data_IF_865659066823
#
_entry.id   IF_865659066823
#
_cell.length_a   1.000
_cell.length_b   1.000
_cell.length_c   1.000
_cell.angle_alpha   90.00
_cell.angle_beta   90.00
_cell.angle_gamma   90.00
#
_symmetry.space_group_name_H-M   'P 1'
#
loop_
_entity.id
_entity.type
_entity.pdbx_description
1 polymer ?
#
# COMPACT_ATOMS: atom_id res chain seq x y z
N UNK A 1 66.59 10.53 -52.65
CA UNK A 1 66.76 12.08 -52.12
C UNK A 1 65.95 13.23 -52.94
N UNK A 2 64.76 13.40 -51.96
CA UNK A 2 63.79 14.60 -52.15
C UNK A 2 63.08 14.95 -50.87
N UNK A 3 63.90 15.75 -49.99
CA UNK A 3 63.70 15.75 -48.51
C UNK A 3 62.25 17.20 -49.19
N UNK A 4 61.55 16.64 -48.55
CA UNK A 4 60.15 17.20 -48.75
C UNK A 4 60.03 18.02 -47.41
N UNK A 5 59.93 18.94 -47.10
CA UNK A 5 59.84 20.51 -45.46
C UNK A 5 57.89 20.55 -45.79
N UNK A 6 57.79 20.28 -44.13
CA UNK A 6 56.03 20.46 -44.36
C UNK A 6 55.99 21.86 -43.37
N UNK A 7 55.07 22.82 -44.33
CA UNK A 7 54.43 23.77 -43.75
C UNK A 7 54.49 23.90 -42.21
N UNK A 8 54.96 25.56 -41.89
CA UNK A 8 54.35 25.55 -40.67
C UNK A 8 52.62 26.38 -40.65
N UNK A 9 52.28 25.58 -39.87
CA UNK A 9 50.56 26.47 -39.77
C UNK A 9 50.72 27.05 -38.14
N UNK A 10 50.86 27.86 -38.57
CA UNK A 10 50.64 29.06 -36.98
C UNK A 10 49.07 29.16 -37.08
N UNK A 11 48.65 28.20 -35.84
CA UNK A 11 47.83 28.22 -35.74
C UNK A 11 47.29 28.83 -33.83
N UNK A 12 47.31 30.20 -34.05
CA UNK A 12 47.33 30.88 -32.92
C UNK A 12 45.74 30.86 -32.29
N UNK A 13 44.82 29.40 -32.49
CA UNK A 13 43.50 29.02 -31.71
C UNK A 13 43.50 29.72 -30.70
N UNK A 14 43.26 30.96 -30.25
CA UNK A 14 42.05 31.63 -28.99
C UNK A 14 42.31 30.48 -27.85
N UNK A 15 42.99 31.08 -26.80
CA UNK A 15 42.66 31.01 -25.27
C UNK A 15 41.51 31.80 -25.41
N UNK A 16 40.34 31.22 -25.51
CA UNK A 16 39.01 31.52 -25.01
C UNK A 16 38.40 30.84 -23.92
N UNK A 17 38.92 31.53 -22.28
CA UNK A 17 38.58 30.78 -21.28
C UNK A 17 37.14 30.47 -21.62
N UNK A 18 37.33 29.06 -21.30
CA UNK A 18 35.90 28.28 -21.07
C UNK A 18 35.55 28.86 -20.24
N UNK A 19 34.12 29.61 -20.29
CA UNK A 19 33.30 30.12 -18.75
C UNK A 19 33.49 29.07 -17.53
N UNK A 20 33.27 29.63 -16.55
CA UNK A 20 33.59 28.79 -15.55
C UNK A 20 32.50 28.16 -15.24
N UNK A 21 32.28 26.84 -15.03
CA UNK A 21 30.88 26.10 -15.15
C UNK A 21 30.43 26.81 -13.80
N UNK A 22 29.53 27.50 -13.66
CA UNK A 22 29.11 28.50 -12.51
C UNK A 22 27.65 28.73 -12.92
N UNK A 23 26.96 27.58 -13.61
CA UNK A 23 25.58 27.45 -13.15
C UNK A 23 25.45 26.30 -12.42
N UNK A 24 24.99 25.96 -11.33
CA UNK A 24 24.53 25.61 -10.31
C UNK A 24 23.87 23.79 -11.20
N UNK A 25 24.89 23.15 -11.43
CA UNK A 25 24.53 21.84 -11.82
C UNK A 25 23.83 20.79 -11.14
N UNK A 26 22.71 21.32 -10.79
CA UNK A 26 21.38 20.68 -10.44
C UNK A 26 20.68 19.29 -10.57
N UNK A 27 21.29 18.09 -9.97
CA UNK A 27 20.93 16.89 -10.12
C UNK A 27 19.66 17.19 -10.61
N UNK A 28 20.23 16.25 -12.62
CA UNK A 28 18.76 16.78 -13.26
C UNK A 28 17.06 16.37 -12.69
N UNK A 29 17.50 14.49 -11.40
CA UNK A 29 16.31 14.81 -11.27
C UNK A 29 15.64 15.39 -10.14
N UNK A 30 15.96 16.07 -9.68
CA UNK A 30 15.68 16.87 -8.24
C UNK A 30 15.33 18.52 -9.27
N UNK A 31 15.39 18.54 -9.92
CA UNK A 31 14.75 20.19 -10.16
C UNK A 31 13.30 19.92 -10.55
N UNK A 32 12.81 21.40 -10.00
CA UNK A 32 11.60 21.52 -9.71
C UNK A 32 10.64 21.16 -10.56
N UNK A 33 9.28 20.18 -10.10
CA UNK A 33 8.47 19.42 -11.16
C UNK A 33 7.64 20.63 -11.33
N UNK A 34 6.86 20.56 -12.75
CA UNK A 34 5.91 21.50 -12.91
C UNK A 34 4.79 20.74 -12.20
N UNK A 35 3.97 21.42 -11.59
CA UNK A 35 2.66 20.68 -10.70
C UNK A 35 1.82 20.45 -12.10
N UNK A 36 1.26 18.75 -11.87
CA UNK A 36 0.38 18.61 -13.20
C UNK A 36 -0.70 19.42 -12.76
N UNK A 37 -1.64 19.73 -14.31
CA UNK A 37 -2.91 20.48 -14.73
C UNK A 37 -4.04 19.93 -14.04
N UNK A 38 -4.74 20.90 -13.49
CA UNK A 38 -5.63 20.36 -13.07
C UNK A 38 -6.41 19.52 -13.71
N UNK A 39 -6.50 19.11 -14.95
CA UNK A 39 -7.16 18.03 -15.49
C UNK A 39 -6.47 16.85 -15.78
N UNK A 40 -5.66 16.68 -15.18
CA UNK A 40 -4.46 15.30 -15.09
C UNK A 40 -4.92 15.50 -13.42
N UNK A 41 -4.74 15.93 -12.31
CA UNK A 41 -5.10 16.00 -11.16
C UNK A 41 -6.10 15.23 -11.05
N UNK A 42 -7.47 15.71 -11.41
CA UNK A 42 -8.74 14.89 -11.62
C UNK A 42 -8.70 13.50 -12.60
N UNK A 43 -7.92 13.31 -13.67
CA UNK A 43 -7.66 12.04 -13.82
C UNK A 43 -7.02 10.97 -12.71
N UNK A 44 -6.05 11.54 -12.75
CA UNK A 44 -5.44 11.05 -11.38
C UNK A 44 -5.78 10.21 -10.41
N UNK A 45 -6.87 11.47 -9.92
CA UNK A 45 -7.51 11.36 -8.64
C UNK A 45 -8.56 10.11 -9.21
N UNK A 46 -9.45 9.87 -10.24
CA UNK A 46 -10.27 9.17 -10.78
C UNK A 46 -9.67 7.60 -11.08
N UNK A 47 -9.04 7.55 -11.58
CA UNK A 47 -7.92 6.13 -11.44
C UNK A 47 -7.74 5.74 -10.25
N UNK A 48 -6.91 6.99 -9.34
CA UNK A 48 -6.12 6.75 -7.87
C UNK A 48 -7.36 6.78 -6.53
N UNK A 49 -8.42 7.34 -6.84
CA UNK A 49 -9.37 7.43 -5.78
C UNK A 49 -9.13 7.67 -4.39
N UNK A 50 -8.05 8.64 -4.10
CA UNK A 50 -7.55 8.55 -2.91
C UNK A 50 -5.80 8.27 -2.32
N UNK A 51 -5.27 8.52 -3.42
CA UNK A 51 -3.55 8.62 -3.47
C UNK A 51 -2.88 10.43 -3.39
N UNK A 52 -4.05 11.30 -3.39
CA UNK A 52 -3.34 12.49 -3.44
C UNK A 52 -2.80 12.87 -2.49
N UNK A 53 -2.60 12.19 -0.87
CA UNK A 53 -1.42 12.87 0.29
C UNK A 53 -0.71 11.84 -0.13
N UNK A 54 -0.65 10.57 -0.80
CA UNK A 54 0.48 9.51 -1.09
C UNK A 54 1.24 10.18 -2.07
N UNK A 55 0.52 10.87 -3.20
CA UNK A 55 1.43 11.90 -4.21
C UNK A 55 2.16 12.73 -3.37
N UNK A 56 1.33 13.74 -2.20
CA UNK A 56 1.84 14.66 -2.01
C UNK A 56 2.87 14.21 -1.06
N UNK A 57 3.27 13.33 -0.39
CA UNK A 57 3.83 12.79 0.61
C UNK A 57 5.12 12.10 -0.19
N UNK A 58 4.90 11.49 -1.03
CA UNK A 58 5.91 10.95 -1.74
C UNK A 58 7.00 11.96 -2.61
N UNK A 59 6.27 13.47 -3.55
CA UNK A 59 6.63 14.58 -3.81
C UNK A 59 7.52 15.28 -2.95
N UNK A 60 7.00 15.82 -1.76
CA UNK A 60 7.63 16.02 -0.60
C UNK A 60 8.35 15.29 -0.01
N UNK A 61 8.95 14.10 0.04
CA UNK A 61 9.90 13.15 0.28
C UNK A 61 10.82 13.27 -0.40
N UNK A 62 10.76 13.02 -1.99
CA UNK A 62 11.94 13.23 -2.89
C UNK A 62 12.50 14.59 -3.38
N UNK A 63 11.91 15.64 -2.90
CA UNK A 63 12.45 17.20 -2.83
C UNK A 63 13.21 17.53 -1.54
N UNK A 64 12.95 16.62 -0.61
CA UNK A 64 13.83 17.06 0.64
C UNK A 64 14.86 16.34 0.20
N UNK A 65 14.84 14.91 -0.03
CA UNK A 65 16.14 14.11 -0.23
C UNK A 65 17.21 14.23 -1.38
N UNK A 66 16.42 14.91 -2.57
CA UNK A 66 17.41 15.49 -3.44
C UNK A 66 17.99 17.05 -2.70
N UNK A 67 17.53 17.43 -2.09
CA UNK A 67 18.23 18.94 -1.67
C UNK A 67 18.97 18.29 -0.60
N UNK A 68 19.25 17.02 0.09
CA UNK A 68 20.27 16.70 1.56
C UNK A 68 21.12 16.12 0.49
N UNK A 69 20.71 14.85 -0.83
CA UNK A 69 21.85 14.38 -1.40
C UNK A 69 22.62 14.90 -2.26
N UNK A 70 22.28 16.44 -2.88
CA UNK A 70 22.93 17.27 -3.38
C UNK A 70 23.67 17.84 -2.66
N UNK A 71 23.94 18.30 -1.59
CA UNK A 71 24.35 18.78 -0.21
C UNK A 71 25.58 17.76 0.26
N UNK A 72 25.30 17.01 0.45
CA UNK A 72 26.42 15.34 0.52
C UNK A 72 27.06 15.69 -0.51
N UNK A 73 26.51 15.37 -1.92
CA UNK A 73 27.83 15.49 -3.28
C UNK A 73 28.55 16.57 -2.93
N UNK A 74 28.28 17.94 -3.11
CA UNK A 74 28.94 19.48 -2.84
C UNK A 74 30.00 19.20 -1.71
N UNK A 75 29.66 18.82 -0.17
CA UNK A 75 30.46 18.26 0.29
C UNK A 75 32.05 17.37 -0.11
N UNK A 76 31.07 16.61 -0.49
CA UNK A 76 31.78 15.21 -1.16
C UNK A 76 32.84 16.03 -1.74
N UNK A 77 32.59 16.33 -2.72
CA UNK A 77 33.68 17.22 -3.85
C UNK A 77 34.84 17.80 -3.37
N UNK A 78 34.28 18.97 -2.39
CA UNK A 78 35.38 19.59 -2.04
C UNK A 78 36.30 18.45 -0.99
N UNK A 79 36.07 17.39 0.01
CA UNK A 79 36.64 17.15 0.48
C UNK A 79 37.50 16.13 -0.69
N UNK A 80 37.30 15.68 -1.48
CA UNK A 80 37.84 14.98 -2.63
C UNK A 80 38.80 16.44 -3.17
N UNK A 81 38.73 17.06 -3.76
CA UNK A 81 39.85 18.36 -3.93
C UNK A 81 40.25 18.73 -2.72
N UNK A 82 40.44 18.75 -2.02
CA UNK A 82 41.33 19.17 -0.38
C UNK A 82 42.02 17.81 -0.15
N UNK A 83 42.42 16.68 -0.50
CA UNK A 83 42.74 16.04 -0.54
C UNK A 83 43.91 15.24 -1.80
N UNK A 84 43.38 15.74 -3.03
CA UNK A 84 43.75 15.84 -4.39
C UNK A 84 44.38 14.18 -4.67
N UNK A 85 43.39 13.18 -3.71
CA UNK A 85 43.73 12.09 -4.51
C UNK A 85 42.27 12.08 -5.50
N UNK A 86 42.02 11.14 -6.59
CA UNK A 86 40.99 10.92 -7.55
C UNK A 86 39.76 10.73 -6.62
N UNK A 87 38.82 10.56 -7.60
CA UNK A 87 37.33 10.73 -6.93
C UNK A 87 37.07 9.66 -6.19
N UNK A 88 36.82 9.55 -4.55
CA UNK A 88 36.65 8.53 -3.60
C UNK A 88 35.43 8.10 -3.66
N UNK A 89 34.27 8.05 -4.81
CA UNK A 89 33.15 8.00 -4.98
C UNK A 89 32.95 7.49 -6.41
N UNK A 90 33.12 6.53 -6.91
CA UNK A 90 32.36 5.74 -8.37
C UNK A 90 31.96 6.85 -8.85
N UNK A 91 31.82 7.89 -9.94
CA UNK A 91 30.25 8.66 -10.62
C UNK A 91 29.54 8.18 -11.43
N UNK A 92 29.61 6.95 -11.37
CA UNK A 92 28.44 5.95 -11.70
C UNK A 92 27.78 5.55 -10.80
N UNK A 93 27.71 5.36 -9.40
CA UNK A 93 26.99 5.36 -8.23
C UNK A 93 25.88 6.74 -8.28
N UNK A 94 26.84 7.89 -8.50
CA UNK A 94 26.02 8.89 -8.24
C UNK A 94 24.88 8.77 -9.56
N UNK A 95 25.59 8.92 -10.77
CA UNK A 95 24.35 9.18 -12.25
C UNK A 95 23.62 7.71 -11.92
N UNK A 96 23.64 6.40 -11.13
CA UNK A 96 22.30 5.59 -11.11
C UNK A 96 22.05 6.10 -9.82
N UNK A 97 21.92 7.14 -8.92
CA UNK A 97 20.89 7.47 -7.83
C UNK A 97 19.96 8.35 -8.86
N UNK A 98 20.46 9.27 -9.46
CA UNK A 98 20.45 10.46 -10.02
C UNK A 98 18.95 9.81 -11.07
N UNK A 99 19.63 8.38 -11.90
CA UNK A 99 18.42 8.14 -12.73
C UNK A 99 17.37 7.28 -11.97
N UNK A 100 17.86 7.29 -10.77
CA UNK A 100 16.64 5.96 -10.13
C UNK A 100 15.50 7.24 -9.37
N UNK A 101 16.26 8.45 -9.20
CA UNK A 101 15.69 9.88 -8.50
C UNK A 101 14.39 10.36 -10.08
N UNK A 102 15.18 10.61 -11.22
CA UNK A 102 14.75 10.58 -12.22
C UNK A 102 13.45 9.63 -12.49
N UNK A 103 13.53 8.10 -12.78
CA UNK A 103 12.09 7.69 -12.72
C UNK A 103 11.33 7.32 -11.30
N UNK A 104 11.82 7.94 -9.95
CA UNK A 104 10.94 7.87 -9.49
C UNK A 104 9.51 8.58 -9.57
N UNK A 105 10.59 10.37 -9.97
CA UNK A 105 9.67 11.85 -10.57
C UNK A 105 8.97 11.85 -11.36
N UNK A 106 9.27 10.87 -12.42
CA UNK A 106 8.85 10.13 -13.93
C UNK A 106 7.55 9.52 -13.81
N UNK A 107 7.43 8.89 -12.52
CA UNK A 107 6.15 7.62 -12.08
C UNK A 107 5.40 8.35 -11.69
N UNK A 108 5.96 9.14 -10.47
CA UNK A 108 5.03 9.87 -10.06
C UNK A 108 4.35 10.66 -10.64
N UNK A 109 4.74 11.85 -11.54
CA UNK A 109 3.95 12.60 -12.78
C UNK A 109 2.91 11.28 -13.36
N UNK A 110 3.24 10.58 -13.55
CA UNK A 110 1.93 9.55 -14.65
C UNK A 110 1.13 9.08 -13.50
N UNK A 111 1.15 9.49 -12.07
CA UNK A 111 0.28 8.75 -11.26
C UNK A 111 0.62 7.18 -11.13
N UNK A 112 1.71 6.76 -11.09
CA UNK A 112 2.20 5.69 -10.67
C UNK A 112 2.90 5.42 -9.64
N UNK A 113 2.17 5.84 -8.61
CA UNK A 113 2.90 6.48 -7.20
C UNK A 113 3.45 5.20 -6.43
N UNK A 114 3.17 3.95 -6.91
CA UNK A 114 4.05 2.74 -6.49
C UNK A 114 5.55 2.86 -7.18
N UNK A 115 5.23 2.41 -8.40
CA UNK A 115 6.41 2.50 -8.81
C UNK A 115 7.62 3.90 -8.73
N UNK A 116 7.28 4.83 -8.69
CA UNK A 116 7.95 6.01 -8.10
C UNK A 116 8.70 5.61 -6.45
N UNK A 117 7.79 5.05 -5.60
CA UNK A 117 8.26 4.60 -3.98
C UNK A 117 9.28 3.61 -4.14
N UNK A 118 8.98 2.82 -5.32
CA UNK A 118 10.05 1.52 -5.37
C UNK A 118 11.48 2.20 -6.03
N UNK A 119 11.76 3.21 -6.85
CA UNK A 119 12.56 3.82 -7.22
C UNK A 119 13.53 4.53 -6.46
N UNK A 120 12.35 5.20 -5.68
CA UNK A 120 12.75 6.19 -4.40
C UNK A 120 13.63 4.79 -3.41
N UNK A 121 13.29 4.47 -3.26
CA UNK A 121 13.65 2.91 -2.31
C UNK A 121 14.86 2.42 -2.67
N UNK A 122 15.05 2.37 -3.92
CA UNK A 122 16.00 2.07 -4.51
C UNK A 122 17.19 2.85 -4.34
N UNK A 123 17.04 4.20 -5.33
CA UNK A 123 17.90 5.18 -4.91
C UNK A 123 18.51 5.39 -3.14
N UNK A 124 18.05 5.37 -1.94
CA UNK A 124 18.41 5.16 -0.85
C UNK A 124 18.61 4.02 -0.26
N UNK A 125 18.75 3.20 -1.45
CA UNK A 125 19.78 1.57 -0.73
C UNK A 125 21.56 2.11 -1.52
N UNK A 126 21.08 2.68 -2.49
CA UNK A 126 22.91 3.01 -3.66
C UNK A 126 23.43 4.07 -2.95
N UNK A 127 22.66 5.52 -2.19
CA UNK A 127 23.24 6.31 -1.45
C UNK A 127 24.20 5.87 -0.12
N UNK A 128 23.93 4.53 0.20
CA UNK A 128 25.03 3.40 1.32
C UNK A 128 26.06 3.61 0.82
N UNK A 129 26.58 3.90 -0.41
CA UNK A 129 27.77 3.54 -1.04
C UNK A 129 28.53 5.02 -1.31
N UNK A 130 27.50 6.18 -1.40
CA UNK A 130 28.39 7.07 -0.99
C UNK A 130 28.25 7.64 0.68
N UNK A 131 27.64 7.48 1.29
CA UNK A 131 27.82 7.76 2.85
C UNK A 131 29.08 6.71 2.99
N UNK A 132 29.23 5.79 2.79
CA UNK A 132 30.26 4.92 3.20
C UNK A 132 31.48 5.13 2.34
N UNK A 133 31.75 6.12 1.26
CA UNK A 133 33.00 6.56 1.16
C UNK A 133 33.58 8.21 1.36
N UNK A 134 32.28 8.60 2.37
CA UNK A 134 32.16 10.18 2.67
C UNK A 134 32.85 9.95 4.25
N UNK A 135 32.47 8.38 5.01
CA UNK A 135 33.38 8.19 5.85
C UNK A 135 34.80 7.85 5.52
N UNK A 136 34.86 7.11 4.57
CA UNK A 136 36.33 6.80 4.30
C UNK A 136 37.39 8.53 3.99
N UNK A 137 36.31 8.88 3.38
CA UNK A 137 36.86 10.65 3.22
C UNK A 137 37.43 11.50 4.38
N UNK A 138 36.42 11.27 5.47
CA UNK A 138 36.60 11.63 7.01
C UNK A 138 37.50 10.91 8.08
N UNK A 139 38.45 9.82 7.19
CA UNK A 139 39.20 8.76 8.28
C UNK A 139 38.30 8.47 9.23
N UNK A 140 37.12 8.05 9.04
CA UNK A 140 36.28 7.70 10.37
C UNK A 140 35.61 8.58 11.39
N UNK A 141 36.33 10.01 11.01
CA UNK A 141 35.89 11.09 12.11
C UNK A 141 33.84 11.08 11.71
N UNK A 142 33.43 10.50 11.34
CA UNK A 142 31.57 10.71 10.48
C UNK A 142 31.69 9.34 10.19
N UNK A 143 30.69 9.11 11.59
CA UNK A 143 29.56 7.82 11.56
C UNK A 143 28.54 7.68 10.56
N UNK A 144 28.52 7.86 9.69
CA UNK A 144 27.09 8.27 8.97
C UNK A 144 26.40 6.81 7.96
N UNK A 145 27.20 6.56 8.14
CA UNK A 145 26.95 4.66 7.64
C UNK A 145 26.15 4.01 9.10
N UNK A 146 26.81 4.06 10.08
CA UNK A 146 26.80 4.02 11.44
C UNK A 146 24.84 4.65 11.77
N UNK A 147 24.92 5.81 11.65
CA UNK A 147 24.01 6.69 11.86
C UNK A 147 22.75 6.48 11.25
N UNK A 148 22.44 5.72 9.68
CA UNK A 148 21.63 4.99 9.24
C UNK A 148 21.57 3.86 9.68
N UNK A 149 22.43 3.21 10.14
CA UNK A 149 22.09 1.77 10.51
C UNK A 149 21.29 1.93 11.76
N UNK A 150 21.41 2.71 12.90
CA UNK A 150 20.80 2.96 14.02
C UNK A 150 19.19 3.28 13.51
N UNK A 151 18.74 4.41 11.83
CA UNK A 151 18.20 4.61 12.17
C UNK A 151 17.06 3.69 11.63
N UNK A 152 17.87 2.78 10.46
CA UNK A 152 17.21 1.73 9.75
C UNK A 152 16.63 0.43 10.96
N UNK A 153 17.23 0.20 12.17
CA UNK A 153 17.08 -0.37 12.93
C UNK A 153 15.92 -0.16 14.04
N UNK A 154 15.75 1.10 14.21
CA UNK A 154 14.95 1.63 15.10
C UNK A 154 13.43 1.24 14.16
N UNK A 155 13.56 1.88 13.15
CA UNK A 155 12.24 1.87 11.78
C UNK A 155 12.06 0.52 11.99
N UNK A 156 13.02 -0.87 11.95
CA UNK A 156 12.80 -2.39 11.65
C UNK A 156 12.17 -2.79 13.21
N UNK A 157 12.28 -2.30 14.79
CA UNK A 157 11.84 -2.93 15.59
C UNK A 157 10.52 -1.79 15.19
N UNK A 158 10.13 -0.71 14.53
CA UNK A 158 8.97 -0.45 15.17
C UNK A 158 7.85 -0.87 14.08
N UNK A 159 7.89 -1.17 12.96
CA UNK A 159 7.69 -1.37 11.81
C UNK A 159 7.33 -3.27 11.38
N UNK A 160 8.49 -3.81 11.91
CA UNK A 160 8.41 -5.19 11.72
C UNK A 160 8.14 -5.93 12.96
N UNK A 161 7.63 -7.46 12.34
CA UNK A 161 7.66 -8.35 12.84
C UNK A 161 7.83 -9.93 12.61
N UNK A 162 7.80 -10.28 13.44
CA UNK A 162 8.40 -12.07 13.01
C UNK A 162 9.86 -12.36 12.55
N UNK A 163 10.12 -13.43 12.24
CA UNK A 163 11.64 -13.32 10.83
C UNK A 163 12.04 -12.07 10.52
N UNK A 164 11.65 -11.10 10.20
CA UNK A 164 11.69 -9.98 9.66
C UNK A 164 12.77 -9.03 10.42
N UNK A 165 11.91 -8.75 11.51
CA UNK A 165 12.57 -8.20 12.58
C UNK A 165 14.01 -9.05 12.98
N UNK A 166 13.98 -10.14 13.31
CA UNK A 166 14.77 -10.59 13.75
C UNK A 166 16.20 -10.70 12.88
N UNK A 167 15.94 -10.95 11.64
CA UNK A 167 16.61 -11.06 10.29
C UNK A 167 17.29 -9.14 10.30
N UNK A 168 16.84 -8.35 10.55
CA UNK A 168 17.59 -7.17 10.78
C UNK A 168 18.22 -6.99 11.62
N UNK A 169 17.90 -7.39 13.22
CA UNK A 169 18.61 -7.78 14.11
C UNK A 169 19.97 -8.31 13.62
N UNK A 170 20.09 -9.49 13.30
CA UNK A 170 21.08 -10.30 12.74
C UNK A 170 22.20 -10.06 12.18
N UNK A 171 21.52 -8.43 10.74
CA UNK A 171 22.45 -7.79 10.19
C UNK A 171 23.10 -6.97 10.67
N UNK A 172 22.15 -6.14 11.31
CA UNK A 172 22.90 -4.59 11.90
C UNK A 172 23.33 -4.94 13.46
N UNK A 173 22.76 -5.94 14.34
CA UNK A 173 23.44 -6.18 16.11
C UNK A 173 25.00 -7.13 15.66
N UNK A 174 25.60 -6.59 16.95
CA UNK A 174 26.80 -7.42 17.29
C UNK A 174 26.38 -8.37 18.34
N UNK A 175 26.69 -9.25 18.89
CA UNK A 175 26.62 -10.29 19.82
C UNK A 175 26.36 -9.26 21.02
N UNK A 176 26.25 -8.69 21.80
CA UNK A 176 25.94 -8.00 22.34
C UNK A 176 24.69 -7.31 22.16
N UNK A 177 23.81 -7.19 21.28
CA UNK A 177 22.62 -6.83 20.79
C UNK A 177 22.82 -4.96 20.59
N UNK A 178 24.08 -4.31 20.32
CA UNK A 178 23.98 -3.29 20.07
C UNK A 178 24.36 -2.99 18.26
N UNK A 179 24.31 -2.03 17.91
CA UNK A 179 24.56 -2.03 16.80
C UNK A 179 26.00 -2.05 16.43
N UNK A 180 26.20 -2.85 15.53
CA UNK A 180 27.71 -2.56 14.93
C UNK A 180 28.43 -1.45 14.66
N UNK A 181 29.60 -1.02 15.22
CA UNK A 181 30.42 0.06 15.18
C UNK A 181 30.94 0.49 13.72
N UNK A 182 31.17 -0.39 13.39
CA UNK A 182 31.24 -0.54 11.39
C UNK A 182 30.87 -2.09 11.08
N UNK A 183 29.16 -1.24 10.77
CA UNK A 183 28.21 -1.91 9.73
C UNK A 183 29.21 -1.99 8.50
N UNK A 184 29.06 -3.29 7.55
CA UNK A 184 29.15 -3.76 6.14
C UNK A 184 27.74 -2.96 5.37
N UNK A 185 28.08 -2.41 4.46
CA UNK A 185 27.30 -1.62 4.27
C UNK A 185 26.07 -2.34 3.37
N UNK A 186 26.73 -3.35 2.78
CA UNK A 186 25.82 -4.27 2.15
C UNK A 186 25.02 -5.24 2.92
N UNK A 187 25.46 -5.11 3.98
CA UNK A 187 24.70 -5.56 5.21
C UNK A 187 23.00 -4.57 5.49
N UNK A 188 23.52 -3.42 5.95
CA UNK A 188 22.92 -1.99 5.55
C UNK A 188 21.79 -1.95 4.55
N UNK A 189 22.47 -2.32 3.45
CA UNK A 189 21.54 -2.48 1.98
C UNK A 189 20.51 -3.34 2.32
N UNK A 190 21.16 -4.78 2.83
CA UNK A 190 20.04 -5.90 2.90
C UNK A 190 19.12 -5.82 3.90
N UNK A 191 19.29 -5.18 5.12
CA UNK A 191 18.40 -4.37 5.99
C UNK A 191 17.56 -3.53 5.30
N UNK A 192 17.85 -2.55 4.61
CA UNK A 192 17.29 -1.42 4.35
C UNK A 192 16.20 -1.95 3.24
N UNK A 193 16.55 -3.11 2.68
CA UNK A 193 15.63 -4.00 1.30
C UNK A 193 14.49 -4.52 2.38
N UNK A 194 14.54 -5.19 3.44
CA UNK A 194 13.34 -5.74 4.28
C UNK A 194 12.70 -4.69 4.87
N UNK A 195 13.10 -3.60 4.99
CA UNK A 195 12.20 -2.80 5.59
C UNK A 195 11.56 -1.89 4.33
N UNK A 196 12.06 -2.06 3.21
CA UNK A 196 11.59 -1.11 2.12
C UNK A 196 10.46 -2.06 2.02
N UNK A 197 10.56 -3.73 1.86
CA UNK A 197 9.54 -4.52 1.01
C UNK A 197 8.45 -4.70 1.91
N UNK A 198 8.73 -4.50 3.60
CA UNK A 198 7.77 -5.21 4.28
C UNK A 198 6.96 -3.74 4.61
N UNK A 199 6.87 -2.51 4.44
CA UNK A 199 6.60 -1.43 4.08
C UNK A 199 5.73 -1.44 2.69
N UNK A 200 6.62 -1.49 1.52
CA UNK A 200 5.28 -2.11 0.50
C UNK A 200 4.52 -2.90 0.46
N UNK A 201 4.44 -3.85 0.92
CA UNK A 201 3.76 -5.41 1.35
C UNK A 201 2.46 -4.38 1.92
N UNK A 202 3.01 -3.88 3.07
CA UNK A 202 1.83 -3.55 4.08
C UNK A 202 0.92 -2.05 2.99
N UNK A 203 1.95 -1.47 2.54
CA UNK A 203 1.27 -0.27 1.66
C UNK A 203 -0.15 -0.92 0.62
N UNK A 204 0.34 -2.19 0.00
CA UNK A 204 -0.39 -2.89 -1.03
C UNK A 204 -1.35 -3.16 0.01
N UNK A 205 -1.40 -4.08 0.89
CA UNK A 205 -2.55 -4.50 1.49
C UNK A 205 -3.56 -3.35 1.65
N UNK A 206 -3.47 -2.25 2.70
CA UNK A 206 -4.08 -1.55 2.95
C UNK A 206 -4.99 -1.07 1.85
N UNK A 207 -4.23 -0.72 0.26
CA UNK A 207 -5.05 -0.13 -0.53
C UNK A 207 -6.24 -1.51 -1.00
N UNK A 208 -5.42 -2.57 -0.98
CA UNK A 208 -6.41 -3.57 -1.46
C UNK A 208 -7.60 -3.71 -0.75
N UNK A 209 -7.28 -3.30 0.97
CA UNK A 209 -8.47 -3.37 1.87
C UNK A 209 -9.46 -1.82 1.46
N UNK A 210 -8.82 -1.00 1.25
CA UNK A 210 -9.49 0.10 0.80
C UNK A 210 -10.57 -0.17 -0.22
N UNK A 211 -9.72 -1.13 -1.64
CA UNK A 211 -10.63 -1.16 -2.56
C UNK A 211 -11.46 -1.86 -2.14
N UNK A 212 -11.86 -3.17 -1.34
CA UNK A 212 -12.85 -4.03 -1.21
C UNK A 212 -13.52 -3.58 -0.16
N UNK A 213 -13.18 -2.27 0.70
CA UNK A 213 -14.11 -1.47 1.49
C UNK A 213 -15.11 -0.57 0.56
N UNK A 214 -14.70 -0.27 -0.40
CA UNK A 214 -15.24 0.87 -1.33
C UNK A 214 -16.15 0.03 -1.73
N UNK A 215 -15.96 -1.00 -2.41
CA UNK A 215 -17.08 -2.14 -3.47
C UNK A 215 -18.07 -2.74 -2.27
N UNK A 216 -17.69 -2.77 -1.07
CA UNK A 216 -18.63 -3.29 -0.25
C UNK A 216 -19.63 -2.20 0.05
N UNK A 217 -19.45 -0.57 0.38
CA UNK A 217 -20.05 0.23 0.66
C UNK A 217 -20.60 0.51 -0.96
N UNK A 218 -19.92 0.71 -2.25
CA UNK A 218 -20.60 1.08 -3.36
C UNK A 218 -22.25 -0.04 -3.89
N UNK A 219 -21.48 -1.42 -3.21
CA UNK A 219 -22.86 -2.35 -3.62
C UNK A 219 -24.02 -2.24 -2.25
N UNK A 220 -23.60 -1.89 -1.64
CA UNK A 220 -24.62 -1.33 -0.33
C UNK A 220 -25.21 -0.71 -0.51
N UNK A 221 -24.65 0.47 -0.83
CA UNK A 221 -25.23 2.08 -1.68
C UNK A 221 -26.81 1.70 -2.50
N UNK A 222 -26.25 0.86 -3.57
CA UNK A 222 -26.79 0.67 -4.79
C UNK A 222 -28.04 -0.56 -4.30
N UNK A 223 -27.74 -1.33 -3.30
CA UNK A 223 -29.09 -2.67 -2.80
C UNK A 223 -29.94 -1.70 -2.14
N UNK A 224 -29.00 -0.69 -1.14
CA UNK A 224 -30.69 0.22 0.08
C UNK A 224 -31.23 1.13 -1.08
N UNK A 225 -30.32 1.46 -2.29
CA UNK A 225 -31.23 2.79 -3.21
C UNK A 225 -32.45 2.03 -4.11
N UNK A 226 -31.93 0.72 -4.48
CA UNK A 226 -32.61 -0.22 -5.13
C UNK A 226 -34.13 -0.99 -4.00
N UNK A 227 -33.57 -1.01 -3.19
CA UNK A 227 -35.00 -1.59 -1.86
C UNK A 227 -35.75 -0.35 -1.41
N UNK A 228 -35.29 0.92 -1.58
CA UNK A 228 -35.93 2.53 -1.04
C UNK A 228 -36.68 2.80 -2.42
N UNK A 229 -36.45 2.53 -3.42
CA UNK A 229 -37.10 2.63 -4.70
C UNK A 229 -38.34 1.62 -4.96
N UNK A 230 -38.10 0.19 -4.56
CA UNK A 230 -39.13 -0.62 -3.92
C UNK A 230 -40.49 0.02 -3.17
N UNK A 231 -39.50 0.18 -1.80
CA UNK A 231 -40.52 0.92 -0.68
C UNK A 231 -41.40 1.76 -1.15
N UNK A 232 -41.31 2.33 -1.97
CA UNK A 232 -41.92 3.79 -2.27
C UNK A 232 -42.63 3.50 -3.15
N UNK A 233 -42.91 2.58 -3.76
CA UNK A 233 -43.73 1.77 -5.43
C UNK A 233 -44.68 1.04 -4.61
N UNK A 234 -44.33 -0.06 -4.01
CA UNK A 234 -45.21 -1.20 -3.71
C UNK A 234 -45.40 -1.03 -2.11
N UNK A 235 -44.53 -0.64 -0.93
CA UNK A 235 -44.71 -0.60 0.35
C UNK A 235 -44.52 -2.05 0.72
N UNK A 236 -43.49 -2.98 0.79
CA UNK A 236 -43.59 -4.77 0.94
C UNK A 236 -43.56 -4.80 2.18
N UNK A 237 -43.79 -3.74 3.34
CA UNK A 237 -44.07 -3.72 4.77
C UNK A 237 -45.63 -3.61 4.82
N UNK A 238 -46.41 -3.57 4.01
CA UNK A 238 -48.03 -3.25 4.00
C UNK A 238 -48.85 -4.92 3.45
N UNK A 239 -47.86 -5.46 2.56
CA UNK A 239 -48.24 -6.34 2.20
C UNK A 239 -48.65 -8.01 2.92
N UNK A 240 -49.76 -8.02 2.82
CA UNK A 240 -50.38 -9.40 3.64
C UNK A 240 -49.91 -10.66 3.17
N UNK A 241 -49.72 -10.72 2.07
CA UNK A 241 -49.40 -11.85 1.73
C UNK A 241 -47.95 -12.11 1.17
N UNK A 242 -46.63 -12.79 2.03
CA UNK A 242 -46.02 -12.63 1.93
C UNK A 242 -45.06 -13.69 0.46
N UNK A 243 -46.30 -14.47 -0.23
CA UNK A 243 -46.22 -15.19 -1.03
C UNK A 243 -45.87 -14.54 -2.21
N UNK A 244 -46.38 -13.63 -2.73
CA UNK A 244 -46.37 -12.95 -3.89
C UNK A 244 -45.03 -12.51 -4.12
N UNK A 245 -44.57 -13.00 -5.54
CA UNK A 245 -43.16 -12.72 -6.38
C UNK A 245 -42.39 -11.39 -6.08
N UNK A 246 -43.02 -10.27 -5.90
CA UNK A 246 -42.56 -9.23 -5.82
C UNK A 246 -42.03 -9.00 -3.76
N UNK A 247 -42.29 -9.78 -3.50
CA UNK A 247 -41.85 -9.38 -1.73
C UNK A 247 -40.62 -10.35 -1.82
N UNK A 248 -40.38 -11.61 -2.59
CA UNK A 248 -39.40 -12.15 -3.00
C UNK A 248 -38.42 -11.91 -3.23
N UNK A 249 -38.47 -10.49 -4.38
CA UNK A 249 -37.18 -9.85 -4.50
C UNK A 249 -36.83 -8.76 -3.43
N UNK A 250 -37.33 -8.49 -2.60
CA UNK A 250 -36.60 -8.07 -1.61
C UNK A 250 -36.28 -8.40 -0.46
N UNK A 251 -35.80 -9.83 0.11
CA UNK A 251 -35.67 -10.71 0.63
C UNK A 251 -34.35 -10.90 -0.06
N UNK A 252 -33.72 -11.05 -0.86
CA UNK A 252 -32.34 -10.97 -1.52
C UNK A 252 -31.44 -9.51 -1.41
N UNK A 253 -32.13 -8.67 -1.20
CA UNK A 253 -31.44 -6.87 -1.42
C UNK A 253 -31.47 -7.27 -0.04
N UNK A 254 -32.45 -7.09 0.85
CA UNK A 254 -32.03 -7.22 2.20
C UNK A 254 -30.81 -7.99 2.95
N UNK A 255 -30.92 -9.08 2.34
CA UNK A 255 -29.46 -10.28 2.49
C UNK A 255 -28.63 -9.51 2.07
N UNK A 256 -27.65 -8.77 0.72
CA UNK A 256 -26.75 -8.35 0.55
C UNK A 256 -27.00 -6.95 1.01
N UNK A 257 -27.75 -6.62 1.68
CA UNK A 257 -27.54 -5.22 2.67
C UNK A 257 -27.00 -5.57 3.75
N UNK A 258 -27.23 -6.56 4.62
CA UNK A 258 -26.49 -7.22 5.98
C UNK A 258 -25.44 -7.52 5.63
N UNK A 259 -25.33 -8.76 4.18
CA UNK A 259 -23.59 -8.97 4.29
C UNK A 259 -22.96 -7.79 3.60
N UNK A 260 -23.18 -6.60 3.04
CA UNK A 260 -22.37 -5.35 3.02
C UNK A 260 -21.99 -4.70 4.06
N UNK A 261 -22.64 -4.73 4.82
CA UNK A 261 -22.58 -4.05 6.46
C UNK A 261 -21.31 -4.78 7.15
N UNK A 262 -21.85 -6.31 7.48
CA UNK A 262 -20.79 -7.15 8.20
C UNK A 262 -19.79 -7.07 7.36
N UNK A 263 -19.58 -7.12 5.98
CA UNK A 263 -18.40 -6.92 5.02
C UNK A 263 -17.39 -5.47 5.49
N UNK A 264 -18.49 -4.22 5.24
CA UNK A 264 -17.41 -3.37 6.12
C UNK A 264 -16.70 -3.17 7.42
N UNK A 265 -17.67 -3.88 8.39
CA UNK A 265 -17.01 -4.10 9.35
C UNK A 265 -16.08 -5.13 9.68
N UNK A 266 -16.23 -6.47 8.81
CA UNK A 266 -14.55 -7.29 9.14
C UNK A 266 -14.14 -6.64 8.71
N UNK A 267 -13.80 -5.98 7.18
CA UNK A 267 -12.61 -5.51 6.42
C UNK A 267 -12.01 -4.60 7.83
N UNK A 268 -12.76 -3.64 8.53
CA UNK A 268 -12.40 -2.73 9.51
C UNK A 268 -11.40 -3.33 10.80
N UNK A 269 -11.80 -4.37 10.98
CA UNK A 269 -11.12 -5.49 11.89
C UNK A 269 -10.10 -6.29 11.53
N UNK A 270 -9.87 -6.48 10.79
CA UNK A 270 -9.10 -7.02 9.74
C UNK A 270 -7.88 -6.89 9.49
N UNK A 271 -7.39 -5.57 9.59
CA UNK A 271 -6.14 -4.71 8.92
C UNK A 271 -4.93 -5.72 9.51
N UNK A 272 -4.41 -6.30 10.41
CA UNK A 272 -3.34 -6.67 10.85
C UNK A 272 -2.98 -7.94 10.10
N UNK A 273 -3.58 -8.80 10.23
CA UNK A 273 -2.93 -10.19 10.10
C UNK A 273 -3.00 -11.29 9.29
N UNK A 274 -3.48 -10.77 7.99
CA UNK A 274 -4.06 -12.13 6.76
C UNK A 274 -2.77 -11.85 5.64
N UNK A 275 -2.45 -13.08 5.52
CA UNK A 275 -1.37 -13.28 4.51
C UNK A 275 -2.71 -13.45 3.30
N UNK A 276 -2.95 -12.55 2.63
CA UNK A 276 -3.68 -12.63 1.53
C UNK A 276 -3.42 -13.45 0.30
N UNK A 277 -4.15 -14.55 -0.14
CA UNK A 277 -3.82 -15.06 -1.28
C UNK A 277 -3.92 -13.96 -2.80
N UNK A 278 -2.39 -14.13 -3.47
CA UNK A 278 -2.30 -13.04 -4.72
C UNK A 278 -3.62 -12.93 -5.45
N UNK A 279 -4.06 -14.19 -5.67
CA UNK A 279 -4.83 -14.55 -6.86
C UNK A 279 -6.23 -14.20 -7.13
N UNK A 280 -6.84 -13.55 -6.04
CA UNK A 280 -8.17 -13.35 -5.68
C UNK A 280 -8.30 -12.08 -5.79
N UNK A 281 -9.43 -11.69 -7.22
CA UNK A 281 -9.62 -10.36 -7.49
C UNK A 281 -10.43 -9.66 -6.58
N UNK A 282 -10.55 -8.53 -5.79
CA UNK A 282 -11.00 -8.04 -4.56
C UNK A 282 -12.36 -8.25 -5.07
N UNK A 283 -12.95 -7.49 -5.73
CA UNK A 283 -14.12 -7.64 -6.40
C UNK A 283 -15.04 -9.06 -6.11
N UNK A 284 -14.27 -10.35 -6.84
CA UNK A 284 -14.75 -11.41 -6.86
C UNK A 284 -14.83 -11.78 -5.35
N UNK A 285 -14.30 -11.60 -4.34
CA UNK A 285 -14.29 -11.50 -2.94
C UNK A 285 -15.65 -10.59 -2.28
N UNK A 286 -15.92 -10.10 -2.67
CA UNK A 286 -16.61 -8.92 -2.22
C UNK A 286 -18.30 -9.64 -2.68
N UNK A 287 -18.22 -9.86 -4.08
CA UNK A 287 -19.56 -10.50 -4.79
C UNK A 287 -20.03 -11.86 -3.72
N UNK A 288 -18.78 -12.46 -3.81
CA UNK A 288 -18.73 -13.81 -3.55
C UNK A 288 -19.73 -13.39 -1.98
N UNK A 289 -19.72 -12.68 -1.25
CA UNK A 289 -19.79 -12.47 0.18
C UNK A 289 -21.30 -11.38 0.18
N UNK A 290 -21.42 -11.19 -1.25
CA UNK A 290 -23.08 -10.54 -0.96
C UNK A 290 -23.97 -11.59 -1.89
N UNK A 291 -23.55 -12.03 -2.43
CA UNK A 291 -24.10 -13.39 -3.10
C UNK A 291 -24.97 -14.13 -2.10
N UNK A 292 -23.59 -14.83 -1.31
CA UNK A 292 -23.98 -16.07 0.20
C UNK A 292 -24.95 -15.40 1.17
N UNK A 293 -24.72 -14.33 1.26
CA UNK A 293 -25.48 -13.38 2.12
C UNK A 293 -26.95 -13.78 1.46
N UNK A 294 -27.16 -12.95 -0.02
CA UNK A 294 -28.89 -12.96 -0.29
C UNK A 294 -29.23 -14.43 -0.46
N UNK A 295 -28.10 -15.12 -0.91
CA UNK A 295 -28.63 -16.88 -0.81
C UNK A 295 -29.17 -17.36 0.21
N UNK A 296 -28.43 -17.16 1.56
CA UNK A 296 -28.79 -17.68 3.27
C UNK A 296 -30.07 -16.71 3.31
N UNK A 297 -30.74 -15.53 3.11
CA UNK A 297 -31.62 -15.09 3.16
C UNK A 297 -33.03 -15.55 2.25
N UNK A 298 -32.69 -15.97 0.90
CA UNK A 298 -33.72 -16.82 0.46
C UNK A 298 -34.00 -18.02 0.72
N UNK A 299 -32.77 -18.90 1.40
CA UNK A 299 -33.20 -20.03 1.75
C UNK A 299 -33.72 -19.81 3.51
N UNK A 300 -33.73 -19.11 4.07
CA UNK A 300 -34.05 -18.66 5.46
C UNK A 300 -35.80 -18.27 5.26
N UNK A 301 -36.36 -17.15 3.96
CA UNK A 301 -37.39 -16.99 3.67
C UNK A 301 -38.04 -18.66 3.38
N UNK A 302 -37.78 -19.03 2.62
CA UNK A 302 -38.41 -20.13 1.88
C UNK A 302 -38.59 -21.55 3.24
N UNK A 303 -37.81 -21.31 4.41
CA UNK A 303 -37.94 -22.35 5.23
C UNK A 303 -38.60 -21.87 6.42
N UNK A 304 -39.12 -20.63 6.46
CA UNK A 304 -40.31 -19.79 7.26
C UNK A 304 -41.29 -20.20 6.87
N UNK A 305 -41.69 -19.65 5.01
CA UNK A 305 -42.89 -19.76 4.68
C UNK A 305 -42.92 -21.27 4.27
N UNK A 306 -42.21 -22.00 4.40
CA UNK A 306 -42.63 -23.97 3.99
C UNK A 306 -42.87 -24.03 5.39
N UNK A 307 -42.95 -23.61 6.46
CA UNK A 307 -43.04 -24.26 7.67
C UNK A 307 -42.41 -24.84 8.67
N UNK A 308 -41.10 -24.90 7.73
CA UNK A 308 -40.02 -26.23 7.75
C UNK A 308 -39.41 -26.03 9.53
N UNK A 309 -39.48 -24.38 9.67
CA UNK A 309 -39.02 -23.94 11.18
C UNK A 309 -40.44 -23.38 12.05
N UNK A 310 -41.16 -23.79 12.98
CA UNK A 310 -41.78 -23.72 13.50
C UNK A 310 -41.31 -23.18 14.69
N UNK A 311 -40.45 -21.04 14.36
CA UNK A 311 -40.75 -20.04 15.87
C UNK A 311 -41.99 -19.95 16.40
N UNK A 312 -42.95 -20.32 15.89
CA UNK A 312 -44.23 -19.86 16.74
C UNK A 312 -44.99 -21.01 17.33
N UNK A 313 -44.38 -21.89 18.30
CA UNK A 313 -45.03 -22.96 18.60
C UNK A 313 -45.42 -22.34 20.20
N UNK A 314 -45.19 -20.92 20.75
CA UNK A 314 -45.83 -20.24 21.48
C UNK A 314 -46.52 -19.19 21.06
N UNK A 315 -46.71 -18.99 19.47
CA UNK A 315 -47.81 -17.96 19.32
C UNK A 315 -48.00 -17.75 18.24
N UNK A 316 -49.80 -18.26 18.37
CA UNK A 316 -50.65 -18.70 16.95
C UNK A 316 -51.05 -17.35 16.23
N UNK A 317 -50.02 -16.41 16.17
CA UNK A 317 -49.66 -15.17 15.02
C UNK A 317 -48.76 -15.23 13.67
N UNK A 318 -49.57 -14.88 12.87
CA UNK A 318 -49.19 -14.83 11.50
C UNK A 318 -48.05 -14.31 11.32
N UNK A 319 -46.83 -14.96 10.53
CA UNK A 319 -45.42 -14.47 10.23
C UNK A 319 -45.44 -13.12 9.47
N UNK A 320 -45.50 -11.89 10.89
CA UNK A 320 -45.03 -10.61 9.61
C UNK A 320 -44.24 -10.17 8.66
N UNK A 321 -44.76 -9.59 7.65
CA UNK A 321 -43.51 -9.18 6.25
C UNK A 321 -42.50 -8.46 6.94
N UNK A 322 -42.50 -7.80 8.09
CA UNK A 322 -41.44 -7.04 8.51
C UNK A 322 -40.63 -7.84 8.97
N UNK A 323 -41.01 -9.09 9.91
CA UNK A 323 -39.80 -10.13 10.33
C UNK A 323 -39.24 -10.94 9.74
N UNK A 324 -39.60 -11.65 8.66
CA UNK A 324 -39.14 -11.85 7.38
C UNK A 324 -38.14 -11.12 6.53
N UNK A 325 -38.61 -9.87 6.53
CA UNK A 325 -37.17 -9.06 5.78
C UNK A 325 -36.23 -9.01 7.40
N UNK A 326 -36.51 -8.68 8.44
CA UNK A 326 -35.76 -8.53 9.41
C UNK A 326 -34.75 -9.61 9.39
N UNK A 327 -35.05 -11.12 9.62
CA UNK A 327 -34.68 -12.62 9.51
C UNK A 327 -33.49 -12.27 8.05
N UNK A 328 -34.60 -11.97 6.79
CA UNK A 328 -33.39 -11.48 5.96
C UNK A 328 -32.14 -11.12 5.82
N UNK A 329 -31.90 -9.86 6.45
CA UNK A 329 -31.54 -8.84 7.11
C UNK A 329 -30.03 -9.45 7.54
N UNK A 330 -30.75 -10.24 8.77
CA UNK A 330 -29.65 -11.08 10.02
C UNK A 330 -29.06 -11.64 9.13
N UNK A 331 -29.78 -13.00 8.64
CA UNK A 331 -29.25 -14.18 7.61
C UNK A 331 -27.97 -13.62 6.83
N UNK A 332 -28.29 -12.02 5.99
CA UNK A 332 -26.65 -11.75 5.25
C UNK A 332 -25.96 -11.13 6.26
N UNK A 333 -26.23 -10.65 6.89
CA UNK A 333 -25.12 -10.59 8.24
C UNK A 333 -24.30 -11.58 9.08
N UNK A 334 -24.93 -13.07 8.67
CA UNK A 334 -24.58 -14.08 9.37
C UNK A 334 -23.67 -15.06 9.07
N UNK A 335 -23.13 -14.47 8.31
CA UNK A 335 -22.05 -15.07 7.62
C UNK A 335 -20.79 -15.44 8.44
N UNK A 336 -20.18 -14.79 9.88
CA UNK A 336 -19.91 -15.53 10.69
C UNK A 336 -20.27 -15.99 12.17
N UNK A 337 -21.66 -15.46 12.10
CA UNK A 337 -22.42 -16.42 13.00
C UNK A 337 -22.69 -17.58 13.08
N UNK A 338 -23.12 -18.41 11.61
CA UNK A 338 -23.31 -19.15 11.04
C UNK A 338 -22.33 -20.24 12.06
N UNK A 339 -20.86 -20.06 10.91
CA UNK A 339 -20.04 -21.11 11.70
C UNK A 339 -19.79 -21.14 13.25
N UNK A 340 -19.76 -19.81 14.16
CA UNK A 340 -20.08 -19.88 15.48
C UNK A 340 -21.40 -20.64 16.22
N UNK A 341 -22.35 -20.08 15.69
CA UNK A 341 -23.46 -21.05 16.22
C UNK A 341 -23.65 -22.22 15.76
N UNK A 342 -22.88 -22.91 14.60
CA UNK A 342 -23.01 -24.71 14.46
C UNK A 342 -21.92 -24.82 15.38
N UNK A 343 -20.53 -24.18 15.74
CA UNK A 343 -19.91 -24.61 16.43
C UNK A 343 -20.41 -24.74 17.97
N UNK A 344 -20.97 -23.46 18.88
CA UNK A 344 -21.74 -23.42 20.04
C UNK A 344 -22.63 -24.39 19.92
N UNK A 345 -23.76 -25.41 19.40
CA UNK A 345 -24.57 -25.85 19.23
C UNK A 345 -23.82 -27.23 18.90
N UNK A 346 -22.53 -27.36 18.65
CA UNK A 346 -21.59 -28.57 18.77
C UNK A 346 -21.60 -29.16 19.70
N UNK A 347 -21.08 -27.79 20.37
CA UNK A 347 -20.43 -28.07 22.10
C UNK A 347 -21.60 -28.10 22.80
N UNK A 348 -22.81 -27.72 22.67
CA UNK A 348 -23.95 -27.83 23.35
C UNK A 348 -24.30 -29.62 23.34
N UNK A 349 -24.49 -29.94 22.12
CA UNK A 349 -24.68 -31.23 21.61
C UNK A 349 -23.70 -32.59 22.17
N UNK A 350 -22.19 -32.13 22.58
CA UNK A 350 -21.12 -32.69 22.72
C UNK A 350 -21.29 -33.50 24.06
N UNK A 351 -21.96 -32.63 24.84
CA UNK A 351 -22.05 -31.94 26.34
C UNK A 351 -23.14 -33.19 27.10
N UNK A 352 -24.10 -33.35 26.30
CA UNK A 352 -25.54 -34.34 26.69
C UNK A 352 -24.91 -35.58 26.54
N UNK A 353 -24.03 -35.97 25.33
CA UNK A 353 -23.51 -37.59 25.00
C UNK A 353 -22.25 -38.08 26.52
N UNK A 354 -22.08 -37.14 27.46
CA UNK A 354 -20.75 -37.20 28.14
C UNK A 354 -21.62 -37.31 29.49
N UNK A 355 -22.79 -37.40 29.67
CA UNK A 355 -23.30 -37.76 30.89
C UNK A 355 -24.61 -38.60 31.16
#
# INVERSE_FOLDING_TARGET
MVTETPPATDGEESLRGTPPATEDAALRGCAPRATPGPAERLRNWWHDRGSGTAYDRLDGTLTAYCAEFGALLDELDRLEAARGDGPAVDRDVVTHVETLLDRAASHLQRGHIDQGWVCFHAARRVDLYVYAAYDRLTDGETDLVRERTVEIHREAMDRLSGWRREAVSDLLLDRSGQVRRHPPVSAVMRARHLVDEANQSNHAKRRYLQRQLRYLLGIGIVALTVFMLGVTRANPLAVADVTIPTFALYVPLLGALGASLFGVRSVSKTATSMKVPQNFTPLGVVLARVFIGSLSAVALYFGLTAEVVNVTAAAATDVSPALLLLVAFAAGYSERLAPQAIERVSQITGREVSA
#
